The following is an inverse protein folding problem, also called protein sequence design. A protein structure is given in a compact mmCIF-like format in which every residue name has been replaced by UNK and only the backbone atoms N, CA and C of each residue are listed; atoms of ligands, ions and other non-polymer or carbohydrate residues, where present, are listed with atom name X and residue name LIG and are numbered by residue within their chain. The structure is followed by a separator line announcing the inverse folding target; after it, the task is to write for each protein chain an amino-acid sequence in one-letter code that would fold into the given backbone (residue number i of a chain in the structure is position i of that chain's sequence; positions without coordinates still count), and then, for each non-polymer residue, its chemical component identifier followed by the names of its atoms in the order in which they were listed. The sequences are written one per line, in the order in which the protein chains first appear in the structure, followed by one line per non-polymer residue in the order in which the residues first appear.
data_IF_455153845479
#
_entry.id   IF_455153845479
#
_cell.length_a   1.000
_cell.length_b   1.000
_cell.length_c   1.000
_cell.angle_alpha   90.00
_cell.angle_beta   90.00
_cell.angle_gamma   90.00
#
_symmetry.space_group_name_H-M   'P 1'
#
loop_
_entity.id
_entity.type
_entity.pdbx_description
1 polymer ?
#
# COMPACT_ATOMS: atom_id res chain seq x y z
N UNK A 1 24.82 -63.55 27.19
CA UNK A 1 24.68 -63.22 26.51
C UNK A 1 23.62 -61.95 26.57
N UNK A 2 23.63 -60.47 26.85
CA UNK A 2 22.94 -59.49 27.11
C UNK A 2 23.00 -58.58 26.15
N UNK A 3 21.80 -58.53 25.04
CA UNK A 3 21.78 -57.59 24.41
C UNK A 3 21.37 -56.42 24.67
N UNK A 4 22.20 -55.31 24.80
CA UNK A 4 21.99 -53.65 24.96
C UNK A 4 21.17 -53.12 23.96
N UNK A 5 19.78 -53.01 23.42
CA UNK A 5 18.86 -52.67 22.38
C UNK A 5 19.50 -50.76 23.02
N UNK A 6 19.85 -50.32 21.63
CA UNK A 6 20.33 -48.78 22.04
C UNK A 6 19.04 -48.03 20.87
N UNK A 7 18.13 -47.32 21.83
CA UNK A 7 17.44 -46.52 21.43
C UNK A 7 17.88 -45.00 21.01
N UNK A 8 17.83 -45.42 19.43
CA UNK A 8 18.37 -44.27 18.74
C UNK A 8 17.03 -42.80 18.45
N UNK A 9 16.58 -42.02 19.76
CA UNK A 9 16.08 -41.06 19.49
C UNK A 9 16.45 -39.65 18.13
N UNK A 10 15.81 -40.19 17.36
CA UNK A 10 16.18 -39.36 16.05
C UNK A 10 14.86 -37.59 16.41
N UNK A 11 15.80 -36.88 17.27
CA UNK A 11 15.79 -35.60 17.09
C UNK A 11 15.57 -34.67 15.72
N UNK A 12 14.50 -34.94 14.99
CA UNK A 12 14.18 -34.11 14.04
C UNK A 12 13.61 -32.77 14.12
N UNK A 13 14.77 -31.69 13.78
CA UNK A 13 14.32 -30.48 14.13
C UNK A 13 13.37 -30.00 13.94
N UNK A 14 12.00 -29.81 14.30
CA UNK A 14 10.84 -29.31 14.00
C UNK A 14 11.03 -27.57 13.80
N UNK A 15 11.65 -27.43 12.43
CA UNK A 15 11.53 -25.77 11.84
C UNK A 15 10.10 -25.18 12.11
N UNK A 16 9.62 -24.50 13.18
CA UNK A 16 8.91 -23.79 13.45
C UNK A 16 9.45 -22.44 12.27
N UNK A 17 8.17 -22.73 11.12
CA UNK A 17 8.21 -21.88 10.51
C UNK A 17 7.27 -20.97 10.62
N UNK A 18 7.66 -19.57 11.89
CA UNK A 18 6.84 -18.22 12.06
C UNK A 18 6.19 -17.38 11.36
N UNK A 19 5.56 -18.06 10.48
CA UNK A 19 5.02 -17.09 9.25
C UNK A 19 4.04 -15.82 10.32
N UNK A 20 5.04 -14.88 9.80
CA UNK A 20 4.42 -13.76 9.89
C UNK A 20 3.82 -12.77 9.19
N UNK A 21 3.42 -13.49 7.98
CA UNK A 21 2.41 -13.27 7.43
C UNK A 21 1.20 -13.07 7.99
N UNK A 22 1.25 -11.49 8.51
CA UNK A 22 -0.20 -10.48 8.86
C UNK A 22 -0.61 -10.45 7.65
N UNK A 23 -0.29 -10.48 6.28
CA UNK A 23 -1.16 -9.95 5.17
C UNK A 23 -1.24 -11.20 4.58
N UNK A 24 -2.96 -11.25 4.51
CA UNK A 24 -3.35 -11.89 3.20
C UNK A 24 -3.67 -11.14 2.35
N UNK A 25 -3.75 -11.76 1.22
CA UNK A 25 -3.65 -11.43 -0.57
C UNK A 25 -5.41 -11.18 -0.53
N UNK A 26 -6.06 -10.48 -1.54
CA UNK A 26 -7.80 -10.56 -1.61
C UNK A 26 -7.58 -11.73 -2.42
N UNK A 27 -8.52 -12.90 -2.41
CA UNK A 27 -9.26 -13.91 -3.63
C UNK A 27 -9.56 -13.06 -4.37
N UNK A 28 -9.43 -13.57 -5.60
CA UNK A 28 -9.69 -13.23 -7.16
C UNK A 28 -10.81 -12.99 -7.30
N UNK A 29 -12.10 -13.13 -6.81
CA UNK A 29 -13.71 -12.87 -6.55
C UNK A 29 -13.73 -11.35 -6.04
N UNK A 30 -12.91 -11.06 -5.22
CA UNK A 30 -12.84 -9.95 -4.22
C UNK A 30 -12.09 -8.53 -5.19
N UNK A 31 -12.36 -6.96 -5.40
CA UNK A 31 -12.32 -6.69 -6.40
C UNK A 31 -12.53 -5.17 -5.68
N UNK A 32 -11.89 -3.97 -6.01
CA UNK A 32 -12.13 -2.77 -5.96
C UNK A 32 -11.94 -2.21 -3.94
N UNK A 33 -11.15 -2.84 -3.41
CA UNK A 33 -11.06 -2.49 -2.36
C UNK A 33 -9.80 -1.21 -1.74
N UNK A 34 -10.82 -0.30 -0.84
CA UNK A 34 -10.46 0.63 -0.31
C UNK A 34 -10.33 1.39 0.69
N UNK A 35 -9.49 1.69 1.38
CA UNK A 35 -9.50 1.49 2.90
C UNK A 35 -8.20 3.57 3.25
N UNK A 36 -9.35 4.27 3.62
CA UNK A 36 -8.69 5.92 3.45
C UNK A 36 -9.80 6.65 3.87
N UNK A 37 -8.69 8.05 4.99
CA UNK A 37 -9.95 8.78 5.67
C UNK A 37 -11.14 9.16 5.18
N UNK A 38 -12.31 9.80 5.69
CA UNK A 38 -13.49 10.26 5.19
C UNK A 38 -13.11 11.35 4.96
N UNK A 39 -12.38 11.78 4.41
CA UNK A 39 -12.13 13.11 3.53
C UNK A 39 -12.05 13.11 2.23
N UNK A 40 -12.49 14.49 1.50
CA UNK A 40 -12.01 15.08 -0.13
C UNK A 40 -10.91 14.81 -0.39
N UNK A 41 -10.61 13.73 -1.79
CA UNK A 41 -9.29 13.68 -1.89
C UNK A 41 -8.14 12.61 -1.61
N UNK A 42 -9.03 12.23 0.01
CA UNK A 42 -7.70 10.99 0.80
C UNK A 42 -7.57 9.63 -0.02
N UNK A 43 -6.34 9.31 -0.40
CA UNK A 43 -6.16 8.05 -1.11
C UNK A 43 -6.03 7.15 -0.17
N UNK A 44 -4.98 7.22 1.16
CA UNK A 44 -4.16 6.94 1.36
C UNK A 44 -4.50 6.33 3.20
N UNK A 45 -4.38 4.96 3.27
CA UNK A 45 -5.00 4.38 4.89
C UNK A 45 -4.33 4.61 6.10
N UNK A 46 -4.33 6.15 6.03
CA UNK A 46 -3.82 6.89 7.29
C UNK A 46 -4.73 7.92 8.11
N UNK A 47 -5.18 7.69 9.00
CA UNK A 47 -5.70 8.53 9.80
C UNK A 47 -5.66 9.24 11.23
N UNK A 48 -6.16 10.41 11.48
CA UNK A 48 -5.88 10.96 12.90
C UNK A 48 -6.94 10.54 14.21
N UNK A 49 -5.98 10.11 15.11
CA UNK A 49 -6.87 9.28 16.27
C UNK A 49 -8.36 10.15 16.31
N UNK A 50 -9.23 9.94 16.33
CA UNK A 50 -10.89 10.13 16.20
C UNK A 50 -11.60 10.90 14.93
N UNK A 51 -10.64 10.86 13.90
CA UNK A 51 -11.08 10.69 12.36
C UNK A 51 -11.46 9.62 11.77
N UNK A 52 -12.36 9.53 11.07
CA UNK A 52 -12.95 8.68 10.56
C UNK A 52 -12.96 7.89 9.38
N UNK A 53 -12.20 6.31 9.58
CA UNK A 53 -11.91 5.34 8.79
C UNK A 53 -12.98 4.82 7.89
N UNK A 54 -12.86 5.03 6.53
CA UNK A 54 -13.67 4.58 5.12
C UNK A 54 -12.97 3.28 4.62
N UNK A 55 -13.56 2.23 4.83
CA UNK A 55 -13.09 1.02 3.95
C UNK A 55 -14.38 -0.04 3.46
N UNK A 56 -13.82 0.17 1.84
CA UNK A 56 -15.12 -0.68 0.99
C UNK A 56 -14.50 -1.95 0.02
N UNK A 57 -15.25 -2.77 -0.02
CA UNK A 57 -14.97 -4.36 -1.13
C UNK A 57 -15.84 -4.41 -2.04
N UNK A 58 -15.58 -5.13 -3.19
CA UNK A 58 -16.73 -5.28 -3.80
C UNK A 58 -16.46 -7.19 -4.21
N UNK A 59 -17.50 -7.98 -3.88
CA UNK A 59 -17.79 -9.12 -3.76
C UNK A 59 -18.45 -9.54 -5.66
N UNK A 60 -17.48 -9.90 -6.19
CA UNK A 60 -17.83 -9.88 -7.87
C UNK A 60 -18.46 -11.49 -8.30
N UNK A 61 -18.78 -12.50 -7.31
CA UNK A 61 -19.30 -13.60 -7.33
C UNK A 61 -21.29 -13.46 -6.79
N UNK A 62 -21.31 -12.35 -6.69
CA UNK A 62 -22.68 -11.04 -7.24
C UNK A 62 -24.07 -12.04 -6.04
N UNK A 63 -23.22 -12.71 -4.90
CA UNK A 63 -24.37 -13.03 -4.11
C UNK A 63 -23.85 -12.50 -2.53
N UNK A 64 -25.01 -12.42 -2.02
CA UNK A 64 -25.30 -11.41 -0.67
C UNK A 64 -24.27 -12.88 0.76
N UNK A 65 -22.77 -12.21 1.03
CA UNK A 65 -22.52 -13.69 2.09
C UNK A 65 -22.06 -12.67 3.39
N UNK A 66 -22.33 -13.24 4.16
CA UNK A 66 -22.02 -12.57 5.30
C UNK A 66 -20.19 -12.35 5.75
N UNK A 67 -19.78 -10.97 5.96
CA UNK A 67 -18.66 -10.59 6.16
C UNK A 67 -18.74 -10.54 7.32
N UNK A 68 -17.47 -10.46 8.50
CA UNK A 68 -16.63 -9.76 9.47
C UNK A 68 -15.50 -9.53 9.39
N UNK A 69 -15.17 -8.30 10.17
CA UNK A 69 -14.08 -7.73 10.50
C UNK A 69 -13.57 -7.80 11.59
N UNK A 70 -12.19 -7.90 11.90
CA UNK A 70 -11.69 -8.20 13.23
C UNK A 70 -10.34 -6.96 13.12
N UNK A 71 -9.90 -6.32 14.12
CA UNK A 71 -9.28 -4.99 14.27
C UNK A 71 -7.58 -5.90 14.99
N UNK A 72 -6.70 -6.02 14.45
CA UNK A 72 -5.64 -5.93 15.18
C UNK A 72 -4.40 -4.94 15.62
N UNK A 73 -4.02 -4.58 16.70
CA UNK A 73 -3.00 -3.78 16.80
C UNK A 73 -1.60 -4.03 16.49
N UNK A 74 -0.47 -3.41 15.62
CA UNK A 74 0.55 -3.93 15.78
C UNK A 74 1.63 -2.85 16.49
N UNK A 75 3.00 -3.38 16.65
CA UNK A 75 3.98 -2.45 16.26
C UNK A 75 4.50 -1.59 15.33
N UNK A 76 5.98 -0.83 15.50
CA UNK A 76 6.47 0.01 14.27
C UNK A 76 6.61 -0.75 13.04
N UNK A 77 6.98 -2.20 13.54
CA UNK A 77 7.93 -3.39 12.52
C UNK A 77 6.62 -4.24 12.23
N UNK A 78 5.26 -3.93 11.97
CA UNK A 78 4.15 -4.04 11.70
C UNK A 78 3.64 -5.92 12.73
N UNK A 79 3.93 -6.39 13.65
CA UNK A 79 4.14 -7.16 14.44
C UNK A 79 3.19 -7.04 15.51
N UNK A 80 2.02 -8.18 15.44
CA UNK A 80 1.04 -7.94 16.26
C UNK A 80 1.67 -7.73 18.09
N UNK A 81 1.22 -6.65 18.20
CA UNK A 81 1.29 -6.04 19.68
C UNK A 81 0.93 -6.89 20.68
N UNK A 82 1.34 -7.06 21.88
CA UNK A 82 0.73 -8.01 23.04
C UNK A 82 0.20 -7.15 24.20
N UNK A 83 -1.00 -6.84 23.72
CA UNK A 83 -2.14 -5.66 24.36
C UNK A 83 -3.37 -6.39 24.07
N UNK A 84 -4.25 -6.00 25.30
CA UNK A 84 -5.58 -6.74 25.07
C UNK A 84 -6.43 -5.76 23.80
N UNK A 85 -7.56 -6.28 23.64
CA UNK A 85 -8.34 -5.33 22.75
C UNK A 85 -9.26 -4.23 23.16
N UNK A 86 -9.54 -4.72 24.75
CA UNK A 86 -9.50 -3.20 25.54
C UNK A 86 -8.64 -2.03 25.90
N UNK A 87 -7.31 -2.79 25.52
CA UNK A 87 -6.35 -1.68 25.57
C UNK A 87 -6.64 -0.18 24.22
N UNK A 88 -6.65 -1.29 23.07
CA UNK A 88 -6.58 -0.05 21.68
C UNK A 88 -8.20 0.12 21.49
N UNK A 89 -9.01 -0.46 21.89
CA UNK A 89 -10.38 -0.35 21.21
C UNK A 89 -11.61 -0.06 22.40
N UNK A 90 -12.46 0.50 22.62
CA UNK A 90 -13.84 0.57 23.19
C UNK A 90 -14.55 0.47 22.16
N UNK A 91 -15.42 -1.07 22.59
CA UNK A 91 -16.36 -1.85 22.17
C UNK A 91 -15.65 -3.41 21.45
N UNK A 92 -16.29 -3.92 20.38
CA UNK A 92 -16.27 -4.97 20.15
C UNK A 92 -14.88 -4.94 19.03
N UNK A 93 -13.88 -6.08 18.96
CA UNK A 93 -12.62 -5.63 17.67
C UNK A 93 -12.93 -6.29 16.78
N UNK A 94 -14.51 -7.09 16.53
CA UNK A 94 -14.65 -8.07 16.00
C UNK A 94 -16.28 -7.70 15.91
N UNK A 95 -16.85 -7.95 14.45
CA UNK A 95 -18.38 -7.53 14.34
C UNK A 95 -18.58 -7.74 12.33
N UNK A 96 -20.20 -8.39 12.51
CA UNK A 96 -20.39 -8.15 11.27
C UNK A 96 -20.59 -7.09 10.10
N UNK A 97 -20.34 -7.04 8.79
CA UNK A 97 -20.73 -5.93 7.65
C UNK A 97 -21.57 -6.11 7.35
N UNK A 98 -22.68 -5.03 8.07
CA UNK A 98 -23.98 -4.93 7.75
C UNK A 98 -24.38 -4.30 6.40
N UNK A 99 -23.41 -3.15 6.00
CA UNK A 99 -24.17 -2.07 5.23
C UNK A 99 -23.43 -2.61 3.72
N UNK A 100 -24.05 -3.09 2.82
CA UNK A 100 -23.86 -3.75 1.80
C UNK A 100 -25.18 -3.54 0.56
N UNK A 101 -24.87 -3.24 -0.38
CA UNK A 101 -25.51 -3.08 -1.87
C UNK A 101 -25.27 -3.82 -2.92
N UNK A 102 -26.40 -4.44 -3.45
CA UNK A 102 -25.94 -5.09 -4.98
C UNK A 102 -25.70 -3.91 -5.88
N UNK A 103 -25.16 -4.87 -6.89
CA UNK A 103 -24.89 -4.02 -8.13
C UNK A 103 -26.04 -3.41 -8.64
N UNK A 104 -26.04 -2.70 -9.64
CA UNK A 104 -27.64 -2.15 -10.40
C UNK A 104 -26.92 -1.86 -11.56
N UNK A 105 -27.26 -2.56 -12.54
CA UNK A 105 -27.74 -2.01 -14.26
C UNK A 105 -26.17 -2.25 -14.61
N UNK A 106 -25.41 -3.08 -14.39
CA UNK A 106 -24.21 -3.11 -14.42
C UNK A 106 -23.80 -5.03 -15.26
N UNK A 107 -22.90 -4.85 -16.31
CA UNK A 107 -22.48 -5.97 -16.85
C UNK A 107 -21.95 -7.42 -16.10
N UNK A 108 -21.12 -7.05 -15.44
CA UNK A 108 -20.70 -7.31 -13.78
C UNK A 108 -21.43 -7.56 -12.66
N UNK A 109 -22.01 -8.31 -12.16
CA UNK A 109 -22.63 -8.33 -10.81
C UNK A 109 -21.66 -8.29 -9.73
N UNK A 110 -22.21 -7.85 -9.00
CA UNK A 110 -21.07 -7.61 -7.43
C UNK A 110 -22.49 -7.07 -6.23
N UNK A 111 -21.44 -7.52 -5.03
CA UNK A 111 -22.19 -7.05 -3.74
C UNK A 111 -21.28 -5.92 -3.11
N UNK A 112 -21.50 -4.62 -2.90
CA UNK A 112 -20.99 -3.51 -2.70
C UNK A 112 -20.79 -4.20 -1.03
N UNK A 113 -19.65 -3.92 -0.46
CA UNK A 113 -19.52 -3.93 0.95
C UNK A 113 -18.92 -2.76 1.50
N UNK A 114 -19.37 -2.17 2.61
CA UNK A 114 -18.60 -0.45 3.37
C UNK A 114 -19.05 -0.90 4.96
N UNK A 115 -17.73 -0.15 5.67
CA UNK A 115 -17.27 -0.34 6.58
C UNK A 115 -16.88 1.13 7.05
N UNK A 116 -17.51 1.66 7.78
CA UNK A 116 -16.74 2.93 8.72
C UNK A 116 -16.17 2.97 10.23
N UNK A 117 -15.29 3.42 10.52
CA UNK A 117 -14.72 3.38 12.16
C UNK A 117 -14.09 4.69 12.49
N UNK A 118 -14.97 5.15 13.54
CA UNK A 118 -15.93 4.73 14.05
C UNK A 118 -17.04 4.45 14.13
N UNK A 119 -17.19 3.15 14.19
CA UNK A 119 -18.94 3.04 14.19
C UNK A 119 -20.03 2.94 15.42
N UNK A 120 -20.77 2.30 15.52
CA UNK A 120 -21.90 2.34 16.85
C UNK A 120 -20.87 1.66 18.04
N UNK A 121 -20.55 0.32 17.74
CA UNK A 121 -20.10 -1.13 18.40
C UNK A 121 -18.39 -0.60 18.21
N UNK A 122 -17.53 -0.20 17.98
CA UNK A 122 -16.12 0.15 17.43
C UNK A 122 -15.83 1.64 17.70
N UNK A 123 -14.90 1.95 18.52
CA UNK A 123 -14.07 3.04 18.78
C UNK A 123 -12.65 2.73 18.84
N UNK A 124 -11.41 3.30 17.93
CA UNK A 124 -10.11 3.31 18.53
C UNK A 124 -9.54 4.29 19.26
N UNK A 125 -9.11 4.01 20.46
CA UNK A 125 -8.58 4.60 21.63
C UNK A 125 -7.11 5.20 21.51
N UNK A 126 -5.95 4.55 20.54
CA UNK A 126 -5.00 4.81 20.84
C UNK A 126 -4.21 4.76 19.34
N UNK A 127 -3.50 5.81 18.94
CA UNK A 127 -2.45 5.57 18.07
C UNK A 127 -1.53 4.00 17.86
N UNK A 128 -1.16 4.31 16.66
CA UNK A 128 -0.61 2.64 16.20
C UNK A 128 -0.55 2.21 14.56
N UNK A 129 0.08 1.25 14.51
CA UNK A 129 -0.51 0.51 12.89
C UNK A 129 -1.79 -0.37 13.24
N UNK A 130 -2.46 -0.68 12.75
CA UNK A 130 -3.62 -1.45 12.81
C UNK A 130 -3.88 -2.05 11.03
N UNK A 131 -4.08 -3.54 11.74
CA UNK A 131 -4.34 -4.87 10.15
C UNK A 131 -5.98 -4.98 10.65
N UNK A 132 -6.89 -4.64 9.82
CA UNK A 132 -7.94 -5.04 9.34
C UNK A 132 -8.08 -5.96 8.15
N UNK A 133 -8.93 -7.22 9.60
CA UNK A 133 -8.93 -8.88 8.57
C UNK A 133 -10.27 -8.63 8.54
N UNK A 134 -10.50 -8.96 6.97
CA UNK A 134 -12.00 -9.76 6.76
C UNK A 134 -12.29 -11.27 6.91
N UNK A 135 -12.97 -11.39 7.68
CA UNK A 135 -13.16 -12.78 7.57
C UNK A 135 -14.73 -12.86 6.85
N UNK A 136 -14.84 -14.64 6.51
CA UNK A 136 -16.01 -15.39 6.05
C UNK A 136 -17.39 -15.84 7.06
N UNK A 137 -18.28 -16.72 7.09
CA UNK A 137 -18.85 -17.47 7.53
C UNK A 137 -18.55 -18.31 8.68
N UNK A 138 -17.03 -19.10 8.17
CA UNK A 138 -16.01 -19.68 9.09
C UNK A 138 -15.29 -19.30 9.92
N UNK A 139 -15.25 -17.51 10.28
CA UNK A 139 -14.00 -16.92 10.57
C UNK A 139 -13.29 -17.23 10.12
N UNK A 140 -13.00 -17.62 8.97
CA UNK A 140 -11.75 -18.15 8.45
C UNK A 140 -11.28 -16.52 7.58
N UNK A 141 -10.19 -15.86 7.65
CA UNK A 141 -9.27 -14.73 6.92
C UNK A 141 -9.28 -14.31 5.71
N UNK A 142 -10.28 -13.97 4.89
CA UNK A 142 -10.31 -13.83 3.60
C UNK A 142 -9.38 -12.97 2.78
N UNK A 143 -9.41 -11.62 3.65
CA UNK A 143 -7.89 -11.00 3.15
C UNK A 143 -8.28 -9.79 4.50
N UNK A 144 -6.41 -8.98 4.03
CA UNK A 144 -5.95 -8.30 5.02
C UNK A 144 -5.76 -6.80 4.57
N UNK A 145 -6.13 -5.75 5.10
CA UNK A 145 -5.44 -4.37 5.06
C UNK A 145 -5.06 -3.40 6.25
N UNK A 146 -4.00 -3.28 5.49
CA UNK A 146 -2.95 -2.17 6.42
C UNK A 146 -3.91 -1.17 6.80
N UNK A 147 -3.46 0.44 7.67
CA UNK A 147 -3.92 1.25 7.99
C UNK A 147 -2.69 1.92 9.32
N UNK A 148 -2.50 2.99 9.30
CA UNK A 148 -2.08 3.52 10.31
C UNK A 148 -2.81 4.75 10.96
N UNK A 149 -2.70 4.74 12.67
CA UNK A 149 -3.47 6.13 13.17
C UNK A 149 -2.81 6.63 14.17
N UNK A 150 -2.88 8.28 13.90
CA UNK A 150 -1.74 8.90 14.56
C UNK A 150 -2.05 9.76 15.41
N UNK A 151 -1.46 10.28 16.42
CA UNK A 151 -1.55 11.54 17.11
C UNK A 151 -0.99 12.39 16.45
N UNK A 152 -0.67 14.02 16.45
CA UNK A 152 0.08 14.99 16.56
C UNK A 152 0.19 15.42 17.73
N UNK A 153 1.43 14.65 18.30
CA UNK A 153 2.35 15.01 19.92
C UNK A 153 3.23 16.12 19.43
N UNK A 154 3.91 15.39 18.11
CA UNK A 154 5.47 16.33 17.69
C UNK A 154 5.35 16.63 16.43
N UNK A 155 5.81 17.73 16.00
CA UNK A 155 6.27 18.37 14.62
C UNK A 155 6.95 17.69 13.67
N UNK A 156 6.82 17.07 12.37
CA UNK A 156 7.34 16.57 11.96
C UNK A 156 7.62 17.36 10.41
N UNK A 157 9.30 18.25 10.60
CA UNK A 157 9.33 18.62 9.48
C UNK A 157 9.96 17.55 8.30
N UNK A 158 9.58 17.26 6.75
CA UNK A 158 10.52 17.20 5.86
C UNK A 158 10.87 17.83 5.00
N UNK A 159 12.04 17.39 4.52
CA UNK A 159 12.45 18.23 3.25
C UNK A 159 13.40 16.91 2.22
N UNK A 160 13.15 17.36 1.03
CA UNK A 160 13.57 16.34 0.03
C UNK A 160 14.91 17.35 -1.27
N UNK A 161 15.63 16.11 -1.58
CA UNK A 161 16.91 16.58 -1.90
C UNK A 161 17.41 15.77 -2.78
N UNK A 162 17.81 16.09 -3.55
CA UNK A 162 18.83 15.17 -4.64
C UNK A 162 20.02 14.07 -3.74
N UNK A 163 19.92 13.22 -4.27
CA UNK A 163 21.43 12.65 -3.65
C UNK A 163 22.61 13.20 -3.55
N UNK A 164 23.30 13.25 -2.58
CA UNK A 164 24.56 13.30 -2.30
C UNK A 164 25.99 12.84 -3.44
N UNK A 165 25.56 11.14 -3.36
CA UNK A 165 26.56 10.74 -4.12
C UNK A 165 26.31 11.01 -5.58
N UNK A 166 27.49 11.70 -6.38
CA UNK A 166 27.48 11.39 -7.83
C UNK A 166 27.17 10.49 -8.38
N UNK A 167 27.04 9.14 -8.53
CA UNK A 167 26.40 8.42 -8.94
C UNK A 167 24.71 7.61 -9.17
N UNK A 168 24.28 9.04 -7.72
CA UNK A 168 23.07 8.66 -7.42
C UNK A 168 22.25 9.88 -7.63
N UNK A 169 22.80 11.39 -7.51
CA UNK A 169 22.38 12.35 -7.68
C UNK A 169 21.56 12.52 -9.06
N UNK A 170 21.63 11.78 -9.98
CA UNK A 170 20.60 11.79 -11.74
C UNK A 170 19.25 10.97 -11.10
N UNK A 171 19.45 10.41 -10.44
CA UNK A 171 18.18 9.15 -10.12
C UNK A 171 17.70 8.71 -8.63
N UNK A 172 18.31 9.54 -7.71
CA UNK A 172 17.83 9.15 -6.77
C UNK A 172 17.12 10.91 -5.78
N UNK A 173 16.62 10.59 -4.36
CA UNK A 173 16.13 11.52 -3.60
C UNK A 173 16.13 11.14 -2.11
N UNK A 174 16.91 12.12 -1.74
CA UNK A 174 17.60 12.06 -0.06
C UNK A 174 16.30 12.84 0.76
N UNK A 175 15.97 12.28 1.74
CA UNK A 175 14.91 12.60 2.62
C UNK A 175 15.51 13.26 3.77
N UNK A 176 15.35 14.50 4.27
CA UNK A 176 15.89 15.13 5.36
C UNK A 176 14.47 15.10 6.50
N UNK A 177 14.98 14.74 7.82
CA UNK A 177 13.64 15.23 8.47
C UNK A 177 14.09 15.92 9.87
N UNK A 178 13.29 16.71 10.42
CA UNK A 178 13.32 17.26 11.40
C UNK A 178 12.26 16.95 12.58
N UNK A 179 12.29 16.48 13.55
CA UNK A 179 11.22 15.87 14.56
C UNK A 179 11.51 17.05 15.49
N UNK A 180 10.37 17.83 15.93
CA UNK A 180 10.62 18.71 17.44
C UNK A 180 9.19 18.09 18.16
N UNK A 181 9.61 18.09 19.60
CA UNK A 181 9.25 17.50 20.30
C UNK A 181 8.75 18.23 21.91
N UNK A 182 9.03 19.63 21.25
CA UNK A 182 9.03 20.38 22.91
C UNK A 182 7.84 20.33 23.29
N UNK A 183 6.84 19.76 23.08
CA UNK A 183 5.33 19.61 24.14
C UNK A 183 5.19 18.30 24.27
N UNK A 184 6.35 17.21 24.54
CA UNK A 184 6.30 16.35 24.87
C UNK A 184 7.84 16.08 25.57
N UNK A 185 7.45 15.43 27.02
CA UNK A 185 8.89 14.58 27.60
C UNK A 185 9.11 13.33 27.25
N UNK A 186 10.21 13.33 26.90
CA UNK A 186 10.91 12.22 26.19
C UNK A 186 12.43 12.24 26.56
N UNK A 187 12.42 11.14 27.71
CA UNK A 187 13.49 10.43 28.84
C UNK A 187 14.22 10.28 28.00
N UNK A 188 14.65 9.42 26.85
CA UNK A 188 15.89 8.84 26.04
C UNK A 188 15.49 8.56 24.71
N UNK A 189 15.36 9.60 23.52
CA UNK A 189 14.74 9.66 22.59
C UNK A 189 16.01 8.80 21.75
N UNK A 190 16.82 8.27 21.70
CA UNK A 190 17.45 7.46 21.10
C UNK A 190 17.12 6.11 21.43
N UNK A 191 16.22 6.02 22.06
CA UNK A 191 15.59 4.67 22.64
C UNK A 191 14.18 4.31 22.67
N UNK A 192 13.78 5.51 23.00
CA UNK A 192 12.16 5.51 22.31
C UNK A 192 11.63 6.07 21.25
N UNK A 193 12.41 7.13 20.74
CA UNK A 193 11.67 7.40 19.18
C UNK A 193 12.05 6.75 17.70
N UNK A 194 11.34 5.97 17.12
CA UNK A 194 11.81 5.07 15.68
C UNK A 194 11.25 6.13 14.63
N UNK A 195 11.47 5.86 13.62
CA UNK A 195 10.93 6.73 12.14
C UNK A 195 10.92 5.82 11.46
N UNK A 196 9.78 5.54 10.38
CA UNK A 196 9.54 5.10 9.47
C UNK A 196 9.20 6.06 7.97
N UNK A 197 9.63 6.01 6.80
CA UNK A 197 9.67 6.61 5.92
C UNK A 197 8.93 6.08 4.77
N UNK A 198 7.94 6.25 3.95
CA UNK A 198 7.16 5.55 2.82
C UNK A 198 7.25 6.49 2.04
N UNK A 199 7.40 5.88 0.07
CA UNK A 199 7.34 6.69 -0.88
C UNK A 199 6.70 6.14 -1.33
N UNK A 200 5.28 7.36 -1.90
CA UNK A 200 3.97 6.77 -2.28
C UNK A 200 3.13 6.05 -1.64
N UNK A 201 3.06 5.93 -0.64
CA UNK A 201 2.48 4.90 0.56
C UNK A 201 2.59 3.14 0.24
N UNK A 202 3.86 3.21 -0.69
CA UNK A 202 4.16 1.67 -0.92
C UNK A 202 4.59 1.36 0.29
N UNK A 203 3.60 -0.23 0.52
CA UNK A 203 4.46 -0.72 2.01
C UNK A 203 5.76 -1.35 1.78
N UNK A 204 6.01 -1.75 0.26
CA UNK A 204 7.14 -2.34 0.05
C UNK A 204 8.35 -1.47 0.11
N UNK A 205 8.15 0.17 -0.15
CA UNK A 205 9.36 0.99 -0.53
C UNK A 205 9.45 1.73 1.07
N UNK A 206 9.66 1.22 1.70
CA UNK A 206 10.23 1.80 2.87
C UNK A 206 11.22 1.40 4.09
N UNK A 207 11.57 2.57 4.58
CA UNK A 207 12.97 2.89 5.41
C UNK A 207 13.02 3.24 6.80
N UNK A 208 12.52 2.25 7.92
CA UNK A 208 12.51 2.03 8.95
C UNK A 208 13.64 2.41 10.00
N UNK A 209 13.54 1.80 11.35
CA UNK A 209 14.47 1.78 12.06
C UNK A 209 15.92 2.99 12.10
N UNK A 210 15.27 3.99 11.62
CA UNK A 210 16.38 5.17 11.47
C UNK A 210 16.40 5.50 13.34
N UNK A 211 17.84 6.35 13.44
CA UNK A 211 17.94 6.68 14.62
C UNK A 211 18.53 8.37 14.35
N UNK A 212 18.78 9.27 15.31
CA UNK A 212 18.47 10.70 14.90
C UNK A 212 19.92 10.72 15.14
N UNK A 213 20.47 11.44 13.71
CA UNK A 213 21.90 12.00 13.50
C UNK A 213 22.46 12.58 14.79
N UNK A 214 21.84 13.59 14.98
CA UNK A 214 21.83 15.38 15.99
C UNK A 214 20.94 15.39 16.88
N UNK A 215 21.19 15.92 18.03
CA UNK A 215 20.32 16.55 18.97
C UNK A 215 20.60 17.70 19.69
N UNK A 216 19.40 18.70 19.44
CA UNK A 216 19.30 19.87 19.46
C UNK A 216 18.50 20.76 19.79
N UNK A 217 18.80 20.65 21.36
CA UNK A 217 17.68 20.94 22.31
C UNK A 217 16.34 19.68 22.48
N UNK A 218 15.14 20.42 22.18
CA UNK A 218 13.93 19.21 21.86
C UNK A 218 14.27 18.81 19.95
N UNK A 219 14.58 19.03 19.70
CA UNK A 219 14.69 18.62 17.87
C UNK A 219 15.83 17.41 17.99
N UNK A 220 14.96 16.55 17.30
CA UNK A 220 15.96 15.08 16.54
C UNK A 220 16.37 15.30 15.39
N UNK A 221 17.20 15.04 14.32
CA UNK A 221 17.62 15.57 13.07
C UNK A 221 18.02 14.18 12.67
N UNK A 222 17.55 14.52 11.33
CA UNK A 222 17.71 12.64 10.53
C UNK A 222 18.55 13.75 8.91
N UNK A 223 19.71 13.97 8.84
CA UNK A 223 20.69 14.46 7.49
C UNK A 223 21.43 13.14 7.14
N UNK A 224 20.43 11.86 7.35
CA UNK A 224 21.89 10.90 6.46
C UNK A 224 21.91 11.25 4.98
N UNK A 225 22.79 10.30 4.55
CA UNK A 225 23.44 10.94 3.11
C UNK A 225 23.05 10.13 2.34
N UNK A 226 22.98 8.32 2.72
CA UNK A 226 22.50 7.18 1.86
C UNK A 226 21.00 6.82 2.55
N UNK A 227 21.34 6.53 4.06
CA UNK A 227 20.26 5.63 4.24
C UNK A 227 18.63 6.40 4.65
N UNK A 228 18.42 7.19 4.11
CA UNK A 228 17.04 8.24 3.50
C UNK A 228 16.99 8.25 1.95
N UNK A 229 17.37 7.75 1.43
CA UNK A 229 17.71 7.85 -0.44
C UNK A 229 16.85 6.60 -0.94
N UNK A 230 15.99 7.10 -1.34
CA UNK A 230 14.95 6.47 -2.32
C UNK A 230 15.41 6.65 -3.88
N UNK A 231 15.22 5.62 -4.78
CA UNK A 231 15.27 5.86 -5.97
C UNK A 231 14.00 6.73 -6.44
N UNK A 232 13.84 7.44 -7.49
CA UNK A 232 13.04 8.92 -7.58
C UNK A 232 11.77 7.58 -8.81
N UNK A 233 12.18 6.80 -8.75
CA UNK A 233 11.33 6.24 -10.19
C UNK A 233 11.28 7.30 -11.65
N UNK A 234 9.71 7.05 -12.08
CA UNK A 234 9.22 7.72 -13.08
C UNK A 234 7.81 7.80 -12.71
N UNK A 235 7.41 9.01 -12.88
CA UNK A 235 6.21 9.01 -12.73
C UNK A 235 4.70 8.02 -13.01
N UNK A 236 4.00 8.45 -12.70
CA UNK A 236 2.91 6.41 -13.12
C UNK A 236 1.86 6.88 -14.23
N UNK A 237 2.14 5.75 -15.15
CA UNK A 237 1.36 5.66 -15.89
C UNK A 237 0.34 5.57 -15.27
N UNK A 238 -1.15 6.12 -16.48
CA UNK A 238 -2.90 6.54 -16.48
C UNK A 238 -3.00 5.90 -17.55
N UNK A 239 -4.59 5.66 -16.98
CA UNK A 239 -5.79 5.42 -17.88
C UNK A 239 -7.37 5.76 -17.14
N UNK A 240 -8.15 5.72 -17.55
CA UNK A 240 -9.03 6.54 -16.84
C UNK A 240 -10.74 5.70 -17.73
N UNK A 241 -11.15 5.33 -17.41
CA UNK A 241 -12.48 4.21 -17.14
C UNK A 241 -13.76 5.02 -17.44
N UNK A 242 -13.30 6.12 -16.75
CA UNK A 242 -15.16 6.77 -16.30
C UNK A 242 -16.32 6.74 -17.60
N UNK A 243 -15.51 6.82 -18.59
CA UNK A 243 -16.56 6.67 -19.61
C UNK A 243 -16.08 5.71 -20.72
N UNK A 244 -17.02 4.71 -20.84
CA UNK A 244 -16.80 3.93 -22.25
C UNK A 244 -16.83 3.85 -23.30
N UNK A 245 -17.20 4.91 -23.78
CA UNK A 245 -18.26 5.80 -25.30
C UNK A 245 -16.98 6.60 -25.41
N UNK A 246 -15.52 7.15 -24.70
CA UNK A 246 -14.75 8.26 -24.98
C UNK A 246 -13.28 7.43 -25.12
N UNK A 247 -12.80 7.65 -26.27
CA UNK A 247 -11.55 7.23 -26.49
C UNK A 247 -10.24 8.17 -25.49
N UNK A 248 -9.67 7.93 -25.03
CA UNK A 248 -8.52 8.72 -24.17
C UNK A 248 -6.91 8.02 -24.71
N UNK A 249 -5.96 9.26 -24.42
CA UNK A 249 -4.70 8.92 -25.08
C UNK A 249 -3.61 8.13 -24.63
N UNK A 250 -4.52 7.03 -23.72
CA UNK A 250 -4.32 5.65 -22.82
C UNK A 250 -5.15 4.80 -23.51
N UNK A 251 -5.82 4.59 -23.94
CA UNK A 251 -7.04 3.72 -24.70
C UNK A 251 -6.82 3.65 -25.75
N UNK A 252 -6.84 2.28 -26.04
CA UNK A 252 -6.78 2.32 -27.54
C UNK A 252 -7.91 1.75 -28.13
N UNK A 253 -8.55 1.25 -27.37
CA UNK A 253 -10.33 0.48 -27.84
C UNK A 253 -10.37 -0.01 -26.25
N UNK A 254 -12.09 0.26 -26.35
CA UNK A 254 -13.06 -0.49 -25.54
C UNK A 254 -14.07 -1.19 -26.21
N UNK A 255 -14.30 -2.71 -25.87
CA UNK A 255 -15.67 -3.40 -26.68
C UNK A 255 -16.34 -4.03 -25.50
N UNK A 256 -17.46 -4.35 -25.91
CA UNK A 256 -18.20 -4.99 -24.76
C UNK A 256 -18.33 -6.43 -25.18
N UNK A 257 -18.08 -7.13 -24.22
CA UNK A 257 -18.50 -8.43 -24.82
C UNK A 257 -19.35 -9.22 -23.47
N UNK A 258 -19.11 -10.44 -22.68
CA UNK A 258 -19.76 -10.45 -21.31
C UNK A 258 -19.34 -9.54 -20.83
N UNK A 259 -18.34 -8.86 -20.31
CA UNK A 259 -18.05 -7.41 -19.71
C UNK A 259 -17.23 -6.71 -20.70
N UNK A 260 -16.97 -5.26 -20.52
CA UNK A 260 -16.24 -4.69 -21.12
C UNK A 260 -14.65 -5.12 -21.34
N UNK A 261 -14.46 -4.76 -22.46
CA UNK A 261 -13.17 -5.19 -22.62
C UNK A 261 -12.25 -3.65 -22.84
N UNK A 262 -11.41 -3.30 -22.45
CA UNK A 262 -10.52 -2.23 -22.51
C UNK A 262 -9.16 -2.49 -22.92
N UNK A 263 -8.58 -1.70 -24.44
CA UNK A 263 -7.33 -2.46 -24.40
C UNK A 263 -6.50 -1.17 -23.87
N UNK A 264 -5.50 -0.95 -23.43
CA UNK A 264 -4.45 0.12 -23.00
C UNK A 264 -3.35 -0.02 -24.52
N UNK A 265 -2.86 1.26 -25.34
CA UNK A 265 -1.62 1.26 -25.82
C UNK A 265 -0.44 0.70 -25.29
N UNK A 266 0.23 0.13 -26.16
CA UNK A 266 1.45 -0.81 -25.62
C UNK A 266 2.46 0.54 -25.24
N UNK A 267 2.61 0.01 -23.89
CA UNK A 267 3.39 0.63 -23.01
C UNK A 267 5.40 0.35 -23.40
N UNK A 268 5.80 1.44 -23.82
CA UNK A 268 7.06 1.10 -23.95
C UNK A 268 7.89 1.28 -22.71
N UNK A 269 9.11 0.59 -22.34
CA UNK A 269 10.20 1.15 -21.13
C UNK A 269 10.50 2.38 -21.36
N UNK A 270 10.54 3.00 -20.46
CA UNK A 270 11.16 4.64 -20.26
C UNK A 270 12.50 4.39 -19.93
N UNK A 271 13.09 3.78 -19.38
CA UNK A 271 14.47 3.77 -18.53
C UNK A 271 15.40 4.50 -19.84
N UNK A 272 15.39 4.50 -21.16
CA UNK A 272 16.53 5.09 -21.34
C UNK A 272 16.33 6.47 -22.14
N UNK A 273 14.94 6.71 -22.16
CA UNK A 273 13.88 8.23 -22.47
C UNK A 273 14.34 9.34 -21.54
N UNK A 274 14.81 10.26 -21.52
CA UNK A 274 14.32 12.05 -21.10
C UNK A 274 13.56 12.19 -20.11
N UNK A 275 13.65 12.43 -18.79
CA UNK A 275 11.71 12.53 -17.86
C UNK A 275 11.50 13.77 -18.41
N UNK A 276 9.94 13.44 -18.25
CA UNK A 276 8.87 13.71 -18.74
C UNK A 276 7.84 14.20 -17.30
N UNK A 277 7.79 15.40 -17.11
CA UNK A 277 6.77 15.10 -16.36
C UNK A 277 5.32 15.12 -16.94
N UNK A 278 4.77 14.27 -16.01
CA UNK A 278 3.39 14.04 -16.56
C UNK A 278 2.26 13.50 -15.05
N UNK A 279 1.89 14.48 -14.81
CA UNK A 279 0.77 14.60 -13.29
C UNK A 279 0.21 13.58 -13.42
N UNK A 280 0.18 12.89 -11.95
CA UNK A 280 -0.79 11.58 -11.53
C UNK A 280 -0.80 11.91 -10.25
N UNK A 281 -1.21 10.42 -9.28
CA UNK A 281 -1.76 10.69 -8.41
C UNK A 281 -0.84 9.48 -7.31
N UNK A 282 0.22 9.46 -7.76
CA UNK A 282 1.47 8.45 -6.65
C UNK A 282 1.22 7.04 -6.97
N UNK A 283 0.60 6.86 -7.57
CA UNK A 283 -0.14 5.21 -7.71
C UNK A 283 -1.34 4.90 -7.08
N UNK A 284 -2.11 6.08 -6.69
CA UNK A 284 -2.93 5.48 -6.29
C UNK A 284 -4.43 5.52 -7.06
N UNK A 285 -5.58 5.12 -6.63
CA UNK A 285 -6.89 5.34 -7.81
C UNK A 285 -7.80 5.69 -7.52
N UNK A 286 -8.84 6.06 -8.20
CA UNK A 286 -10.35 7.17 -7.86
C UNK A 286 -11.42 6.24 -8.77
N UNK A 287 -12.04 5.47 -8.34
CA UNK A 287 -13.32 5.26 -8.68
C UNK A 287 -14.32 6.10 -9.01
N UNK A 288 -14.82 5.93 -10.23
CA UNK A 288 -15.75 6.59 -10.68
C UNK A 288 -16.34 6.54 -12.06
N UNK A 289 -17.39 7.18 -12.35
CA UNK A 289 -18.38 7.09 -13.56
C UNK A 289 -18.78 8.09 -13.96
N UNK A 290 -19.16 8.61 -14.95
CA UNK A 290 -19.61 10.03 -15.44
C UNK A 290 -21.45 9.88 -15.67
N UNK A 291 -21.59 8.22 -15.67
CA UNK A 291 -23.28 7.71 -16.15
C UNK A 291 -23.91 7.36 -14.67
N UNK A 292 -23.13 6.85 -13.87
CA UNK A 292 -23.79 6.35 -12.56
C UNK A 292 -24.03 7.32 -12.04
N UNK A 293 -25.53 7.64 -11.05
CA UNK A 293 -26.09 8.11 -9.93
C UNK A 293 -25.39 8.28 -9.13
N UNK A 294 -24.65 6.73 -8.64
CA UNK A 294 -24.31 6.01 -7.61
C UNK A 294 -23.07 4.81 -7.61
N UNK A 295 -21.87 5.48 -8.14
CA UNK A 295 -20.59 4.43 -8.49
C UNK A 295 -20.37 3.37 -7.55
N UNK A 296 -20.82 3.24 -6.48
CA UNK A 296 -20.40 2.15 -5.89
C UNK A 296 -21.01 1.11 -6.19
N UNK A 297 -22.41 1.39 -6.84
CA UNK A 297 -23.23 0.11 -6.92
C UNK A 297 -23.37 -0.02 -8.85
N UNK A 298 -23.18 1.19 -9.00
CA UNK A 298 -23.43 1.29 -10.73
C UNK A 298 -22.41 1.51 -11.55
N UNK A 299 -21.12 1.85 -11.06
CA UNK A 299 -19.68 1.38 -11.38
C UNK A 299 -19.46 -0.09 -12.16
N UNK A 300 -19.37 -0.03 -13.56
CA UNK A 300 -18.98 -0.88 -14.05
C UNK A 300 -17.40 -1.64 -14.15
N UNK A 301 -17.55 -3.13 -13.83
CA UNK A 301 -16.09 -3.65 -14.03
C UNK A 301 -16.01 -3.67 -15.92
N UNK A 302 -14.47 -3.39 -15.97
CA UNK A 302 -13.68 -4.17 -17.16
C UNK A 302 -12.43 -4.96 -17.37
N UNK A 303 -12.81 -5.51 -18.15
CA UNK A 303 -11.13 -6.66 -18.27
C UNK A 303 -9.96 -5.58 -18.89
N UNK A 304 -9.26 -4.84 -18.34
CA UNK A 304 -7.69 -4.28 -18.63
C UNK A 304 -6.80 -4.78 -18.99
N UNK A 305 -6.59 -4.69 -20.76
CA UNK A 305 -5.38 -5.53 -21.06
C UNK A 305 -4.27 -4.24 -21.16
N UNK A 306 -3.78 -4.36 -20.22
CA UNK A 306 -1.84 -4.47 -20.04
C UNK A 306 -0.78 -5.07 -20.84
N UNK A 307 -0.49 -4.10 -21.69
CA UNK A 307 0.83 -4.23 -22.61
C UNK A 307 1.71 -3.47 -22.40
N UNK A 308 3.36 -4.65 -21.51
CA UNK A 308 4.36 -3.86 -21.93
C UNK A 308 5.70 -4.67 -22.72
N UNK A 309 6.09 -3.18 -23.20
CA UNK A 309 7.16 -3.94 -24.20
C UNK A 309 8.62 -3.49 -23.55
N UNK A 310 9.83 -4.51 -23.08
CA UNK A 310 10.56 -4.08 -22.89
C UNK A 310 12.09 -5.19 -23.55
N UNK A 311 13.26 -4.48 -23.92
CA UNK A 311 13.95 -5.78 -24.93
C UNK A 311 14.95 -5.35 -23.67
N UNK A 312 15.21 -5.09 -22.72
CA UNK A 312 15.80 -5.54 -21.69
C UNK A 312 16.28 -5.94 -20.53
N UNK A 313 14.72 -6.18 -20.27
CA UNK A 313 14.64 -7.65 -18.88
C UNK A 313 15.01 -8.73 -19.16
N UNK A 314 16.01 -9.18 -18.39
CA UNK A 314 16.48 -10.43 -18.06
C UNK A 314 14.93 -11.52 -18.28
N UNK A 315 14.56 -12.26 -19.01
CA UNK A 315 13.56 -13.45 -19.21
C UNK A 315 13.57 -14.33 -17.93
N UNK A 316 14.42 -14.35 -17.12
CA UNK A 316 14.13 -15.52 -16.32
C UNK A 316 13.23 -13.95 -14.68
N UNK A 317 13.60 -13.03 -14.93
CA UNK A 317 12.52 -11.98 -13.88
C UNK A 317 11.25 -12.04 -13.80
N UNK A 318 10.25 -11.63 -13.68
CA UNK A 318 9.01 -11.80 -13.12
C UNK A 318 8.95 -10.77 -13.20
N UNK A 319 7.57 -9.57 -14.22
CA UNK A 319 7.14 -8.06 -14.46
C UNK A 319 5.32 -8.44 -14.06
N UNK A 320 5.31 -7.10 -13.19
CA UNK A 320 3.81 -7.25 -12.57
C UNK A 320 3.49 -5.52 -13.02
N UNK A 321 2.28 -5.66 -13.01
CA UNK A 321 1.26 -4.11 -12.90
C UNK A 321 1.40 -4.00 -11.66
N UNK A 322 2.08 -2.89 -11.39
CA UNK A 322 1.88 -2.69 -9.22
C UNK A 322 1.35 -0.80 -9.36
N UNK A 323 0.38 -0.83 -8.43
CA UNK A 323 0.04 0.48 -8.13
C UNK A 323 -0.60 0.32 -6.28
N UNK A 324 -1.48 1.34 -5.62
CA UNK A 324 -2.51 0.98 -5.16
C UNK A 324 -3.57 0.26 -5.32
N UNK A 325 -3.95 0.03 -6.22
CA UNK A 325 -5.20 -0.82 -6.76
C UNK A 325 -4.64 -2.13 -6.54
N UNK A 326 -4.01 -2.39 -6.45
CA UNK A 326 -3.66 -3.88 -6.27
C UNK A 326 -3.01 -4.20 -4.67
N UNK A 327 -2.84 -3.44 -4.07
CA UNK A 327 -2.57 -3.22 -2.57
C UNK A 327 -0.55 -2.94 -2.61
N UNK A 328 -0.61 -3.08 -3.68
CA UNK A 328 1.57 -2.91 -3.74
C UNK A 328 1.78 -4.15 -3.44
N UNK A 329 0.82 -5.29 -4.36
CA UNK A 329 1.46 -6.68 -4.20
C UNK A 329 1.79 -7.21 -5.21
N UNK A 330 2.47 -8.83 -5.21
CA UNK A 330 2.79 -9.39 -6.06
C UNK A 330 1.77 -10.54 -6.19
N UNK A 331 1.15 -11.14 -7.63
CA UNK A 331 0.32 -11.88 -7.44
C UNK A 331 0.26 -12.49 -8.93
N UNK A 332 -0.65 -13.79 -9.27
CA UNK A 332 -0.99 -14.02 -10.45
C UNK A 332 -1.20 -13.22 -10.97
N UNK A 333 -2.56 -13.09 -10.45
CA UNK A 333 -3.61 -11.70 -11.13
C UNK A 333 -2.57 -10.14 -11.68
N UNK A 334 -1.66 -10.19 -11.43
CA UNK A 334 -1.05 -8.51 -11.62
C UNK A 334 0.07 -9.00 -12.20
N UNK A 335 0.74 -10.25 -12.58
CA UNK A 335 1.78 -10.68 -13.34
C UNK A 335 1.83 -10.67 -14.93
N UNK A 336 2.93 -10.20 -15.81
CA UNK A 336 2.43 -10.16 -16.93
C UNK A 336 3.10 -11.54 -17.59
N UNK A 337 2.56 -12.03 -18.76
CA UNK A 337 2.93 -13.02 -19.04
C UNK A 337 3.82 -12.64 -20.33
N UNK A 338 5.16 -13.34 -20.23
CA UNK A 338 6.00 -13.01 -21.47
C UNK A 338 5.20 -13.59 -22.48
N UNK A 339 5.55 -12.98 -23.37
CA UNK A 339 4.85 -13.40 -25.21
C UNK A 339 5.84 -13.41 -26.26
N UNK A 340 5.55 -12.60 -27.27
CA UNK A 340 6.90 -13.13 -28.36
C UNK A 340 7.92 -11.65 -28.63
N UNK A 341 8.41 -11.28 -28.57
CA UNK A 341 9.01 -10.77 -29.44
C UNK A 341 9.42 -8.97 -27.89
N UNK A 342 9.53 -9.87 -26.99
CA UNK A 342 9.66 -8.78 -25.60
C UNK A 342 8.82 -8.21 -25.36
N UNK A 343 7.62 -8.52 -25.25
CA UNK A 343 6.03 -8.24 -25.17
C UNK A 343 5.63 -9.20 -23.93
N UNK A 344 4.85 -8.39 -22.93
CA UNK A 344 4.49 -8.46 -21.32
C UNK A 344 3.14 -8.73 -20.83
N UNK A 345 2.12 -8.90 -20.96
CA UNK A 345 0.83 -8.81 -21.35
C UNK A 345 -0.08 -9.75 -19.91
N UNK A 346 -0.83 -9.05 -19.30
CA UNK A 346 -1.71 -9.25 -18.41
C UNK A 346 -3.31 -8.61 -18.51
N UNK A 347 -4.01 -9.48 -18.11
CA UNK A 347 -5.29 -9.07 -17.90
C UNK A 347 -6.11 -9.11 -16.60
N UNK A 348 -6.30 -7.33 -16.09
CA UNK A 348 -7.37 -7.02 -14.86
C UNK A 348 -8.41 -6.87 -14.97
N UNK A 349 -9.65 -7.66 -13.98
CA UNK A 349 -10.52 -6.72 -13.93
C UNK A 349 -10.69 -5.79 -12.83
N UNK A 350 -11.17 -4.64 -13.41
CA UNK A 350 -10.97 -3.27 -12.81
C UNK A 350 -12.40 -2.64 -12.62
N UNK A 351 -12.78 -2.07 -11.98
CA UNK A 351 -13.98 -1.22 -11.68
C UNK A 351 -13.82 0.35 -12.57
N UNK A 352 -14.88 1.04 -12.83
CA UNK A 352 -14.79 2.26 -13.40
C UNK A 352 -13.98 3.20 -12.83
N UNK A 353 -13.27 3.74 -13.45
CA UNK A 353 -12.27 4.53 -12.67
C UNK A 353 -11.44 5.20 -13.77
N UNK A 354 -10.12 6.04 -12.76
CA UNK A 354 -9.14 6.47 -13.05
C UNK A 354 -8.03 5.47 -11.79
N UNK A 355 -6.72 5.41 -12.50
CA UNK A 355 -5.73 4.13 -11.88
C UNK A 355 -4.62 4.90 -12.57
N UNK A 356 -3.62 5.32 -11.42
CA UNK A 356 -2.33 5.08 -11.61
C UNK A 356 -1.78 3.68 -12.01
N UNK A 357 -0.56 3.08 -12.61
CA UNK A 357 -0.01 2.04 -12.08
C UNK A 357 1.62 2.29 -12.52
N UNK A 358 2.64 1.29 -12.64
CA UNK A 358 3.66 1.20 -13.04
C UNK A 358 4.14 -0.29 -13.20
N UNK A 359 5.20 -0.29 -13.83
CA UNK A 359 5.79 -1.61 -14.15
C UNK A 359 6.77 -1.67 -13.24
N UNK A 360 6.96 -3.32 -12.70
CA UNK A 360 8.40 -3.56 -11.75
C UNK A 360 8.82 -4.78 -11.71
N UNK A 361 9.98 -5.38 -11.91
CA UNK A 361 10.42 -7.00 -11.76
C UNK A 361 10.87 -7.63 -10.29
N UNK A 362 10.66 -8.38 -10.23
CA UNK A 362 11.10 -9.25 -9.18
C UNK A 362 12.26 -10.28 -9.73
N UNK A 363 13.17 -10.22 -9.16
CA UNK A 363 14.09 -11.43 -9.24
C UNK A 363 14.22 -12.50 -8.37
N UNK A 364 14.83 -13.62 -8.39
CA UNK A 364 14.72 -15.25 -7.42
C UNK A 364 14.82 -14.62 -6.36
N UNK A 365 15.43 -13.33 -5.81
CA UNK A 365 15.37 -13.29 -4.27
C UNK A 365 14.29 -12.52 -3.96
N UNK A 366 13.23 -12.01 -4.75
CA UNK A 366 12.28 -11.21 -4.35
C UNK A 366 12.35 -9.63 -3.96
N UNK A 367 13.85 -9.18 -4.72
CA UNK A 367 13.98 -8.54 -4.33
C UNK A 367 13.82 -7.31 -6.01
N UNK A 368 12.87 -6.13 -5.40
CA UNK A 368 11.88 -5.55 -6.56
C UNK A 368 12.91 -4.85 -7.10
N UNK A 369 13.01 -4.65 -8.24
CA UNK A 369 13.85 -3.72 -9.49
C UNK A 369 12.38 -2.83 -9.99
N UNK A 370 11.96 -1.56 -8.94
CA UNK A 370 11.04 -0.61 -9.22
C UNK A 370 11.97 0.80 -10.84
N UNK A 371 13.09 0.44 -11.18
CA UNK A 371 13.46 1.35 -11.99
C UNK A 371 13.35 0.60 -13.25
N UNK A 372 12.83 -0.34 -13.61
CA UNK A 372 12.69 -1.11 -15.26
C UNK A 372 11.94 0.04 -16.23
N UNK A 373 11.17 1.20 -15.90
CA UNK A 373 11.13 2.23 -16.08
C UNK A 373 11.70 3.62 -16.06
N UNK A 374 12.84 3.19 -15.42
CA UNK A 374 13.96 4.28 -15.24
C UNK A 374 13.55 5.08 -14.06
N UNK A 375 14.52 6.31 -13.53
CA UNK A 375 14.71 6.49 -12.48
C UNK A 375 15.44 8.25 -12.52
N UNK A 376 14.64 8.76 -11.96
CA UNK A 376 14.67 10.18 -12.17
C UNK A 376 14.85 10.95 -11.30
N UNK A 377 15.62 11.88 -10.78
CA UNK A 377 15.33 12.42 -8.91
C UNK A 377 14.51 13.54 -9.45
N UNK A 378 13.80 14.21 -11.05
CA UNK A 378 12.62 15.21 -10.41
C UNK A 378 10.99 14.27 -10.37
N UNK A 379 11.32 13.17 -10.69
CA UNK A 379 10.07 12.39 -10.19
C UNK A 379 9.42 13.23 -9.04
N UNK A 380 8.03 13.26 -9.15
CA UNK A 380 7.01 13.79 -8.24
C UNK A 380 6.60 12.52 -7.43
N UNK A 381 7.39 12.67 -6.10
CA UNK A 381 7.16 11.94 -5.10
C UNK A 381 6.55 12.36 -3.88
N UNK A 382 5.74 11.83 -3.40
CA UNK A 382 4.86 12.08 -1.72
C UNK A 382 6.05 11.27 -0.75
N UNK A 383 6.30 11.59 0.30
CA UNK A 383 7.21 11.20 1.67
C UNK A 383 6.07 11.11 2.97
N UNK A 384 5.66 10.16 3.19
CA UNK A 384 5.02 10.07 4.48
C UNK A 384 5.78 9.81 5.53
N UNK A 385 6.02 10.40 6.46
CA UNK A 385 6.99 10.05 7.75
C UNK A 385 6.18 9.95 8.74
N UNK A 386 6.49 9.19 9.85
CA UNK A 386 5.64 8.24 10.75
C UNK A 386 6.75 8.21 11.91
N UNK A 387 6.04 8.88 13.01
CA UNK A 387 7.01 9.22 14.28
C UNK A 387 6.48 8.00 15.34
N UNK A 388 6.72 7.29 15.46
CA UNK A 388 6.98 5.77 16.60
C UNK A 388 7.76 6.62 17.77
N UNK A 389 6.68 6.21 19.04
CA UNK A 389 7.13 6.28 20.42
C UNK A 389 6.67 5.34 21.77
N UNK A 390 7.91 4.43 21.86
CA UNK A 390 7.86 3.38 22.88
C UNK A 390 8.36 4.17 23.93
N UNK A 391 7.22 4.43 25.05
CA UNK A 391 7.91 4.75 26.41
C UNK A 391 8.16 3.73 27.22
N UNK A 392 9.35 3.59 27.89
CA UNK A 392 10.48 2.83 28.67
C UNK A 392 9.07 2.23 29.75
N UNK A 393 9.30 0.68 29.31
CA UNK A 393 7.85 0.30 30.21
C UNK A 393 6.57 -0.06 29.32
N UNK A 394 6.65 0.63 27.98
CA UNK A 394 5.14 0.43 27.22
C UNK A 394 5.38 -1.02 26.66
N UNK A 395 4.39 -1.79 26.55
CA UNK A 395 3.48 -2.91 26.12
C UNK A 395 3.53 -2.68 24.23
N UNK A 396 3.31 -1.73 23.64
CA UNK A 396 3.06 -1.03 22.18
C UNK A 396 3.93 0.06 21.99
N UNK A 397 3.93 0.52 20.95
CA UNK A 397 4.46 1.55 20.16
C UNK A 397 3.02 2.72 19.76
N UNK A 398 3.25 4.40 20.40
CA UNK A 398 2.40 4.59 19.57
C UNK A 398 3.06 6.01 18.19
N UNK A 399 1.90 6.36 17.27
CA UNK A 399 2.28 6.90 16.19
C UNK A 399 1.78 8.37 17.18
N UNK A 400 3.27 9.20 17.38
CA UNK A 400 2.75 10.12 17.82
C UNK A 400 3.41 11.74 17.27
N UNK A 401 3.30 11.49 15.96
CA UNK A 401 4.26 12.07 14.87
C UNK A 401 3.44 12.30 13.28
N UNK A 402 2.89 12.18 12.49
CA UNK A 402 2.90 12.49 10.95
C UNK A 402 3.34 13.29 10.18
N UNK A 403 4.11 13.70 9.36
CA UNK A 403 4.62 14.53 8.43
C UNK A 403 4.61 14.40 6.61
N UNK A 404 4.26 14.95 5.82
CA UNK A 404 4.15 14.14 4.75
C UNK A 404 5.24 15.68 3.90
N UNK A 405 5.65 15.12 2.99
CA UNK A 405 7.47 15.83 2.03
C UNK A 405 7.02 15.89 0.43
N UNK A 406 6.91 16.18 -0.17
CA UNK A 406 6.37 16.45 -1.73
C UNK A 406 7.48 16.90 -2.62
N UNK A 407 8.05 16.01 -3.37
CA UNK A 407 9.49 16.21 -4.51
C UNK A 407 8.83 17.31 -5.20
N UNK A 408 7.77 17.63 -5.62
CA UNK A 408 7.61 18.84 -6.98
C UNK A 408 8.80 20.02 -6.36
N UNK A 409 8.53 20.31 -5.26
CA UNK A 409 9.92 21.24 -4.61
C UNK A 409 10.97 20.65 -4.21
N UNK A 410 11.82 20.02 -4.80
CA UNK A 410 12.94 19.60 -4.43
C UNK A 410 14.02 21.04 -4.65
N UNK A 411 14.91 20.84 -2.74
CA UNK A 411 16.03 21.56 -3.39
C UNK A 411 17.47 20.77 -3.57
N UNK A 412 17.86 21.78 -4.38
CA UNK A 412 19.22 21.73 -4.46
C UNK A 412 20.27 21.65 -3.46
#
# INVERSE_FOLDING_TARGET
MKLYLYSIILLLPIFIFSQNDIEVSEPSYIKSVTLHAKKVNAFVPVIKLGDTLQFSFDDTEGDEKEYSYKLTHCDANWKVSNISSTEFTDGFTEDTIRDYENSFNTYQDYTHYQLQIPNQNLRIKISGNFIISILDEEDEVVFTRRFIVYQQKVDVGVSIHKARKIVDISNKQNIELVINYSNLQINNPSEEIQVAIYQNNDWNNMISNLKPQYYRGTQLIYKYGDETTFFGGNEYLYFDTKDYRSATNSIRRVQLKDVYETRLYVNEARTNKPYTYNPDINGNLFIRSINAENTKIEGDYTKVHFIYKNDNIDKNKDVYVYGAFNNWQFNEDNKLKHTNQNYYETDILLKQGFYNYTFVSLDENNIINNTIEGSHYQTENDYSVFVYYKKFGSKYDEVIGYGIGNSVNIKN
#
